data_IF_402309506879
#
_entry.id   IF_402309506879
#
_cell.length_a   1.000
_cell.length_b   1.000
_cell.length_c   1.000
_cell.angle_alpha   90.00
_cell.angle_beta   90.00
_cell.angle_gamma   90.00
#
_symmetry.space_group_name_H-M   'P 1'
#
loop_
_entity.id
_entity.type
_entity.pdbx_description
1 polymer ?
#
# COMPACT_ATOMS: atom_id res chain seq x y z
N UNK A 1 -38.54 -19.50 1.43
CA UNK A 1 -37.23 -19.35 1.26
C UNK A 1 -37.08 -17.99 0.06
N UNK A 2 -36.32 -17.00 0.29
CA UNK A 2 -35.95 -15.86 -0.15
C UNK A 2 -34.43 -15.81 -0.69
N UNK A 3 -34.33 -15.05 -1.69
CA UNK A 3 -33.03 -15.14 -2.34
C UNK A 3 -32.97 -13.25 -2.14
N UNK A 4 -31.59 -12.40 -2.42
CA UNK A 4 -31.14 -11.03 -1.92
C UNK A 4 -30.15 -11.04 -2.84
N UNK A 5 -29.52 -9.99 -2.78
CA UNK A 5 -27.76 -9.81 -3.87
C UNK A 5 -27.86 -8.68 -2.75
N UNK A 6 -26.54 -8.54 -2.74
CA UNK A 6 -25.83 -6.94 -1.99
C UNK A 6 -26.07 -5.54 -3.01
N UNK A 7 -24.98 -4.65 -2.26
CA UNK A 7 -25.56 -3.16 -2.99
C UNK A 7 -24.35 -3.01 -4.26
N UNK A 8 -23.42 -3.89 -4.52
CA UNK A 8 -23.04 -3.36 -5.45
C UNK A 8 -22.88 -4.65 -6.34
N UNK A 9 -24.03 -5.88 -6.19
CA UNK A 9 -24.62 -6.82 -7.08
C UNK A 9 -23.34 -7.98 -7.59
N UNK A 10 -22.12 -8.40 -6.30
CA UNK A 10 -21.99 -9.14 -6.43
C UNK A 10 -21.76 -10.55 -5.92
N UNK A 11 -22.41 -10.18 -5.14
CA UNK A 11 -22.80 -11.52 -3.74
C UNK A 11 -24.52 -11.85 -3.94
N UNK A 12 -24.86 -13.26 -3.86
CA UNK A 12 -25.74 -13.56 -3.80
C UNK A 12 -26.21 -13.89 -2.31
N UNK A 13 -27.32 -13.78 -1.40
CA UNK A 13 -27.63 -14.36 -0.48
C UNK A 13 -28.68 -15.11 -0.55
N UNK A 14 -28.81 -16.08 -0.21
CA UNK A 14 -30.16 -17.69 -0.30
C UNK A 14 -30.08 -18.24 0.76
N UNK A 15 -31.57 -17.76 1.26
CA UNK A 15 -32.68 -18.60 2.41
C UNK A 15 -32.87 -19.70 2.05
N UNK A 16 -32.12 -20.63 2.81
CA UNK A 16 -32.59 -22.06 2.40
C UNK A 16 -33.17 -22.86 3.73
N UNK A 17 -34.22 -23.87 3.96
CA UNK A 17 -34.64 -24.62 4.75
C UNK A 17 -33.95 -26.12 4.64
N UNK A 18 -32.77 -25.86 5.69
CA UNK A 18 -32.05 -27.31 5.80
C UNK A 18 -32.15 -28.87 6.33
N UNK A 19 -32.44 -29.42 5.31
CA UNK A 19 -32.72 -30.88 5.17
C UNK A 19 -31.14 -31.75 6.09
N UNK A 20 -31.20 -31.83 7.10
CA UNK A 20 -30.09 -32.81 7.64
C UNK A 20 -28.41 -31.26 7.52
N UNK A 21 -27.39 -32.30 7.29
CA UNK A 21 -26.07 -31.90 7.66
C UNK A 21 -25.73 -31.01 6.62
N UNK A 22 -25.31 -29.89 6.74
CA UNK A 22 -24.09 -29.03 5.40
C UNK A 22 -22.69 -29.41 5.38
N UNK A 23 -22.11 -30.01 6.30
CA UNK A 23 -20.56 -30.17 6.23
C UNK A 23 -20.37 -31.56 6.02
N UNK A 24 -19.61 -31.68 5.22
CA UNK A 24 -19.12 -33.00 4.91
C UNK A 24 -18.27 -33.65 6.01
N UNK A 25 -18.46 -33.01 7.39
CA UNK A 25 -17.89 -33.56 8.52
C UNK A 25 -18.60 -34.03 9.57
N UNK A 26 -20.43 -34.06 8.78
CA UNK A 26 -21.40 -34.23 9.39
C UNK A 26 -21.86 -32.83 10.72
N UNK A 27 -21.31 -31.75 10.74
CA UNK A 27 -22.28 -30.82 11.27
C UNK A 27 -22.80 -29.89 10.52
N UNK A 28 -23.51 -29.22 11.23
CA UNK A 28 -24.91 -28.29 10.86
C UNK A 28 -24.52 -27.43 9.68
N UNK A 29 -23.36 -26.37 9.91
CA UNK A 29 -22.90 -25.70 9.06
C UNK A 29 -21.47 -25.98 8.70
N UNK A 30 -21.14 -25.95 7.77
CA UNK A 30 -19.21 -25.55 6.90
C UNK A 30 -18.85 -24.55 8.15
N UNK A 31 -19.19 -23.85 9.04
CA UNK A 31 -18.54 -22.54 9.88
C UNK A 31 -19.30 -22.41 11.36
N UNK A 32 -18.44 -24.16 11.75
CA UNK A 32 -19.26 -24.31 13.36
C UNK A 32 -17.76 -24.21 13.64
N UNK A 33 -16.38 -23.71 13.45
CA UNK A 33 -15.53 -23.33 14.44
C UNK A 33 -15.64 -22.21 14.61
N UNK A 34 -14.86 -21.76 15.63
CA UNK A 34 -14.65 -20.54 16.53
C UNK A 34 -13.20 -20.14 16.02
N UNK A 35 -12.95 -18.88 16.32
CA UNK A 35 -11.58 -18.04 16.40
C UNK A 35 -10.94 -18.44 17.90
N UNK A 36 -11.60 -18.95 18.60
CA UNK A 36 -11.26 -19.26 19.54
C UNK A 36 -10.43 -20.91 20.38
N UNK A 37 -10.94 -21.87 18.55
CA UNK A 37 -10.67 -22.67 18.68
C UNK A 37 -9.65 -23.53 17.15
N UNK A 38 -8.88 -22.53 16.64
CA UNK A 38 -8.49 -22.21 15.52
C UNK A 38 -7.07 -23.42 15.63
N UNK A 39 -7.46 -24.41 14.67
CA UNK A 39 -6.84 -25.59 14.20
C UNK A 39 -5.46 -25.01 14.10
N UNK A 40 -4.00 -25.03 14.59
CA UNK A 40 -3.13 -25.05 14.58
C UNK A 40 -2.43 -24.96 13.15
N UNK A 41 -2.87 -25.26 12.05
CA UNK A 41 -2.79 -25.65 10.64
C UNK A 41 -3.51 -24.72 10.27
N UNK A 42 -4.54 -23.49 10.43
CA UNK A 42 -4.74 -22.99 9.75
C UNK A 42 -4.30 -21.24 9.84
N UNK A 43 -3.27 -21.47 8.98
CA UNK A 43 -2.29 -20.27 8.95
C UNK A 43 -3.24 -19.21 8.04
N UNK A 44 -3.91 -18.33 9.06
CA UNK A 44 -4.92 -17.35 8.01
C UNK A 44 -4.00 -15.83 7.29
N UNK A 45 -2.62 -16.01 7.63
CA UNK A 45 -1.42 -15.17 6.98
C UNK A 45 -0.84 -16.11 5.70
N UNK A 46 -1.02 -17.31 5.39
CA UNK A 46 -1.11 -17.77 3.59
C UNK A 46 -2.76 -17.84 3.10
N UNK A 47 -3.52 -17.20 3.27
CA UNK A 47 -4.99 -17.52 2.58
C UNK A 47 -5.31 -15.82 2.53
N UNK A 48 -4.94 -14.82 3.69
CA UNK A 48 -4.22 -13.58 3.65
C UNK A 48 -3.37 -13.00 3.33
N UNK A 49 -2.64 -13.97 2.52
CA UNK A 49 -1.03 -13.63 2.03
C UNK A 49 -1.41 -12.40 0.95
N UNK A 50 -1.51 -10.78 1.78
CA UNK A 50 -1.71 -9.90 1.03
C UNK A 50 -1.55 -9.58 -0.67
N UNK A 51 -2.36 -10.19 -0.83
CA UNK A 51 -2.54 -9.98 -2.38
C UNK A 51 -2.85 -8.39 -2.55
N UNK A 52 -2.75 -7.61 -1.84
CA UNK A 52 -2.59 -6.05 -2.58
C UNK A 52 -0.92 -6.34 -3.40
N UNK A 53 -1.09 -6.18 -4.86
CA UNK A 53 0.14 -5.73 -4.98
C UNK A 53 0.42 -4.81 -4.38
N UNK A 54 1.36 -4.35 -3.36
CA UNK A 54 2.16 -3.52 -2.75
C UNK A 54 2.81 -2.83 -4.44
N UNK A 55 2.19 -1.73 -4.62
CA UNK A 55 2.81 -0.85 -5.71
C UNK A 55 3.87 -0.39 -4.83
N UNK A 56 5.25 -0.34 -5.93
CA UNK A 56 6.57 -0.57 -5.63
C UNK A 56 6.30 1.17 -4.90
N UNK A 57 5.67 2.33 -5.33
CA UNK A 57 5.55 3.26 -4.19
C UNK A 57 5.07 2.97 -2.61
N UNK A 58 4.52 1.81 -2.28
CA UNK A 58 3.87 1.21 -1.01
C UNK A 58 5.12 0.88 -0.47
N UNK A 59 5.96 -0.41 -1.36
CA UNK A 59 7.24 -1.02 -0.62
C UNK A 59 8.24 0.01 -0.10
N UNK A 60 8.47 1.09 -1.56
CA UNK A 60 9.63 1.99 -1.20
C UNK A 60 8.88 3.09 -0.14
N UNK A 61 7.87 3.44 -0.11
CA UNK A 61 7.61 4.17 1.05
C UNK A 61 7.89 3.60 2.68
N UNK A 62 7.66 2.60 2.79
CA UNK A 62 7.76 1.50 3.73
C UNK A 62 9.26 1.32 4.56
N UNK A 63 9.88 0.86 3.37
CA UNK A 63 11.51 0.91 3.09
C UNK A 63 12.08 2.35 3.56
N UNK A 64 11.61 3.44 3.34
CA UNK A 64 12.25 4.81 3.60
C UNK A 64 11.38 4.78 5.26
N UNK A 65 10.42 5.18 5.36
CA UNK A 65 9.82 4.95 6.70
C UNK A 65 10.89 4.32 8.01
N UNK A 66 11.21 2.97 7.02
CA UNK A 66 11.88 1.92 8.00
C UNK A 66 13.20 2.52 8.40
N UNK A 67 13.90 3.16 7.38
CA UNK A 67 15.26 3.10 7.47
C UNK A 67 15.46 4.84 8.63
N UNK A 68 14.42 5.75 8.48
CA UNK A 68 14.34 6.34 9.39
C UNK A 68 14.21 6.23 10.82
N UNK A 69 13.25 5.53 10.75
CA UNK A 69 12.90 5.00 12.36
C UNK A 69 13.87 3.91 12.94
N UNK A 70 14.33 2.90 11.77
CA UNK A 70 15.42 2.30 12.88
C UNK A 70 17.40 3.37 12.76
N UNK A 71 17.29 3.84 12.25
CA UNK A 71 18.10 4.72 12.33
C UNK A 71 19.58 4.58 11.45
N UNK A 72 19.10 3.54 10.44
CA UNK A 72 20.31 2.60 9.75
C UNK A 72 21.45 3.82 9.05
N UNK A 73 22.76 3.93 10.07
CA UNK A 73 23.90 4.87 9.64
C UNK A 73 24.04 4.53 8.17
N UNK A 74 24.19 3.88 7.38
CA UNK A 74 24.76 3.75 5.76
C UNK A 74 24.10 3.82 5.17
N UNK A 75 22.29 4.58 5.51
CA UNK A 75 21.48 4.57 4.14
C UNK A 75 21.28 5.97 3.99
N UNK A 76 21.43 6.63 2.88
CA UNK A 76 21.09 7.95 2.03
C UNK A 76 19.77 8.70 2.84
N UNK A 77 19.39 7.95 2.74
CA UNK A 77 17.72 8.10 3.14
C UNK A 77 17.97 8.66 4.84
N UNK A 78 18.60 8.15 5.81
CA UNK A 78 18.96 8.20 6.96
C UNK A 78 19.92 9.51 7.01
N UNK A 79 20.68 9.70 6.21
CA UNK A 79 21.66 10.71 6.18
C UNK A 79 21.12 11.63 6.01
N UNK A 80 20.05 11.92 4.66
CA UNK A 80 19.26 12.97 4.65
C UNK A 80 17.68 13.80 5.81
N UNK A 81 17.52 12.42 6.56
CA UNK A 81 16.55 13.03 7.77
C UNK A 81 17.33 13.84 8.61
N UNK A 82 18.97 13.17 9.44
CA UNK A 82 19.57 13.77 10.15
C UNK A 82 19.92 14.40 9.92
N UNK A 83 20.44 15.57 8.71
CA UNK A 83 20.67 16.97 8.39
C UNK A 83 18.70 17.68 8.15
N UNK A 84 18.09 17.27 8.25
CA UNK A 84 16.88 17.96 8.96
C UNK A 84 15.86 18.47 7.32
N UNK A 85 14.93 19.11 7.42
CA UNK A 85 13.82 19.29 6.31
C UNK A 85 14.96 20.27 5.54
N UNK A 86 15.52 21.00 5.88
CA UNK A 86 15.85 21.97 4.40
C UNK A 86 16.72 21.29 3.52
N UNK A 87 16.98 20.02 3.95
CA UNK A 87 18.71 19.34 2.89
C UNK A 87 17.22 18.45 2.39
N UNK A 88 16.24 18.30 2.60
CA UNK A 88 15.36 17.68 1.93
C UNK A 88 14.34 18.58 1.13
N UNK A 89 13.97 19.69 1.21
CA UNK A 89 13.43 20.27 0.09
C UNK A 89 14.64 20.85 -0.25
N UNK A 90 15.74 20.93 -0.20
CA UNK A 90 16.86 21.26 -1.34
C UNK A 90 16.99 20.46 -2.18
N UNK A 91 16.92 19.09 -2.14
CA UNK A 91 17.06 18.09 -2.83
C UNK A 91 15.83 17.61 -3.74
N UNK A 92 14.44 17.86 -2.97
CA UNK A 92 13.77 17.54 -4.15
C UNK A 92 13.21 18.70 -5.19
N UNK A 93 13.69 20.22 -4.61
CA UNK A 93 13.83 21.13 -5.41
C UNK A 93 14.75 21.35 -6.84
N UNK A 94 16.52 20.57 -6.28
CA UNK A 94 17.56 20.01 -7.23
C UNK A 94 16.48 18.91 -8.37
N UNK A 95 15.86 18.21 -7.78
CA UNK A 95 15.25 17.36 -9.12
C UNK A 95 14.64 17.81 -9.93
N UNK A 96 13.60 18.62 -9.17
CA UNK A 96 12.33 19.34 -9.57
C UNK A 96 12.83 20.41 -10.80
N UNK A 97 14.05 20.99 -10.82
CA UNK A 97 14.74 21.71 -12.00
C UNK A 97 15.05 20.72 -12.87
N UNK A 98 15.79 19.25 -12.53
CA UNK A 98 16.34 18.61 -13.47
C UNK A 98 15.27 17.80 -14.29
N UNK A 99 14.03 17.71 -13.80
CA UNK A 99 13.36 16.96 -14.37
C UNK A 99 12.59 18.15 -15.56
N UNK A 100 12.14 19.40 -14.95
CA UNK A 100 11.99 20.86 -16.31
C UNK A 100 13.31 20.62 -17.07
N UNK A 101 14.29 20.60 -16.53
CA UNK A 101 15.87 21.05 -17.76
C UNK A 101 15.95 19.51 -18.93
N UNK A 102 15.64 17.91 -17.84
CA UNK A 102 15.52 17.27 -19.02
C UNK A 102 14.20 17.23 -19.74
N UNK A 103 13.07 17.86 -19.30
CA UNK A 103 12.07 17.93 -20.50
C UNK A 103 11.78 18.39 -21.64
N UNK A 104 13.07 19.23 -21.78
CA UNK A 104 13.48 20.07 -22.86
C UNK A 104 13.99 19.53 -24.12
N UNK A 105 15.45 18.76 -23.80
CA UNK A 105 16.47 18.46 -24.23
C UNK A 105 17.26 16.68 -23.92
N UNK A 106 16.15 16.03 -23.83
CA UNK A 106 17.29 15.04 -23.25
C UNK A 106 16.49 13.58 -23.67
N UNK A 107 17.12 12.56 -24.03
CA UNK A 107 16.29 11.32 -24.30
C UNK A 107 15.11 10.82 -22.96
N UNK A 108 14.60 9.74 -23.40
CA UNK A 108 13.15 9.56 -22.62
C UNK A 108 13.71 9.14 -21.33
N UNK A 109 15.31 7.91 -21.77
CA UNK A 109 15.39 7.64 -20.29
C UNK A 109 15.88 8.54 -19.26
N UNK A 110 16.84 9.19 -19.50
CA UNK A 110 17.02 10.56 -18.72
C UNK A 110 16.29 10.94 -18.03
N UNK A 111 14.64 11.06 -18.98
CA UNK A 111 13.75 11.92 -18.00
C UNK A 111 12.95 10.95 -17.44
N UNK A 112 12.83 10.17 -17.35
CA UNK A 112 12.23 8.85 -16.57
C UNK A 112 13.45 8.74 -15.07
N UNK A 113 14.70 8.65 -15.00
CA UNK A 113 15.24 8.85 -14.23
C UNK A 113 15.28 10.12 -13.46
N UNK A 114 15.24 11.25 -13.91
CA UNK A 114 14.87 12.22 -12.41
C UNK A 114 13.46 12.23 -12.58
N UNK A 115 12.59 11.59 -13.25
CA UNK A 115 11.08 11.86 -11.74
C UNK A 115 11.19 10.36 -11.22
N UNK A 116 12.08 9.73 -11.32
CA UNK A 116 11.70 8.74 -10.34
C UNK A 116 12.41 9.74 -9.13
N UNK A 117 14.18 10.12 -9.42
CA UNK A 117 14.24 10.77 -8.18
C UNK A 117 13.56 12.07 -7.32
N UNK A 118 12.80 12.42 -8.11
CA UNK A 118 11.86 13.54 -7.92
C UNK A 118 10.76 13.03 -7.42
N UNK A 119 10.21 11.56 -7.64
CA UNK A 119 9.66 11.15 -6.28
C UNK A 119 9.91 10.39 -5.49
N UNK A 120 11.20 9.73 -5.39
CA UNK A 120 11.97 9.34 -4.21
C UNK A 120 11.80 10.37 -3.24
N UNK A 121 12.67 11.64 -3.55
CA UNK A 121 12.50 12.70 -3.11
C UNK A 121 10.92 13.00 -2.11
N UNK A 122 9.97 13.17 -3.24
CA UNK A 122 8.47 13.49 -2.40
C UNK A 122 8.37 12.38 -1.52
N UNK A 123 8.43 11.18 -1.55
CA UNK A 123 8.33 10.46 -0.50
C UNK A 123 9.23 10.41 0.47
N UNK A 124 10.27 11.16 0.69
CA UNK A 124 11.37 10.93 1.77
C UNK A 124 10.63 12.37 2.34
N UNK A 125 10.26 13.35 1.68
CA UNK A 125 9.51 14.56 2.17
C UNK A 125 8.18 14.68 2.67
N UNK A 126 7.42 13.30 2.43
CA UNK A 126 6.13 12.95 2.97
C UNK A 126 6.34 11.75 4.47
N UNK A 127 7.14 11.15 4.32
CA UNK A 127 7.48 10.64 5.71
C UNK A 127 8.21 11.53 6.94
N UNK A 128 9.01 12.40 5.98
CA UNK A 128 9.25 13.80 7.41
C UNK A 128 8.35 14.56 7.96
N UNK A 129 7.23 14.63 6.92
CA UNK A 129 6.10 15.88 7.42
C UNK A 129 4.88 14.44 7.83
N UNK A 130 5.07 13.52 7.99
CA UNK A 130 4.18 12.20 8.44
C UNK A 130 2.70 12.23 7.28
N UNK A 131 2.87 12.32 6.39
CA UNK A 131 2.24 12.40 4.80
C UNK A 131 2.23 11.11 4.28
N UNK A 132 0.93 10.53 4.54
CA UNK A 132 0.83 8.87 4.15
C UNK A 132 0.77 8.96 2.61
N UNK A 133 1.06 7.94 1.95
CA UNK A 133 0.53 7.42 0.05
C UNK A 133 -1.38 7.41 -0.10
N UNK A 134 -2.00 7.32 1.29
CA UNK A 134 -3.24 7.05 1.14
C UNK A 134 -3.74 8.20 0.91
N UNK A 135 -3.54 9.28 2.11
CA UNK A 135 -4.15 10.55 1.97
C UNK A 135 -3.44 11.46 0.69
N UNK A 136 -2.22 11.06 -0.08
CA UNK A 136 -2.20 11.55 -1.46
C UNK A 136 -2.92 10.92 -2.16
N UNK A 137 -3.17 9.46 -2.69
CA UNK A 137 -3.93 9.04 -3.14
C UNK A 137 -5.57 9.48 -3.10
N UNK A 138 -6.05 9.88 -2.08
CA UNK A 138 -7.29 10.17 -2.05
C UNK A 138 -7.88 11.50 -2.30
N UNK A 139 -6.52 12.40 -1.94
CA UNK A 139 -6.78 14.04 -2.70
C UNK A 139 -6.42 13.89 -4.52
N UNK A 140 -5.51 12.60 -4.85
CA UNK A 140 -5.42 13.00 -6.16
C UNK A 140 -6.81 12.13 -7.15
N UNK A 141 -7.31 11.27 -6.40
CA UNK A 141 -8.78 10.64 -6.38
C UNK A 141 -9.60 11.88 -7.03
N UNK A 142 -9.68 12.92 -5.63
CA UNK A 142 -10.55 14.16 -5.61
C UNK A 142 -10.19 15.03 -6.65
N UNK A 143 -9.10 15.29 -7.48
CA UNK A 143 -8.81 15.92 -8.78
C UNK A 143 -8.95 15.37 -9.98
N UNK A 144 -9.55 14.15 -10.23
CA UNK A 144 -9.96 13.29 -11.29
C UNK A 144 -11.40 13.50 -11.45
N UNK A 145 -12.00 14.13 -10.60
CA UNK A 145 -13.12 14.60 -10.47
C UNK A 145 -13.69 15.47 -11.99
#
# INVERSE_FOLDING_TARGET
KEIKYDCDGDALLISVEQIGNACHTGMRSCFYRTLENIDSNLDFKKYFKENSKQNILDELYGVIESRIKNKVSDSYTYSLHKKGLDEIIKKFGEESMEVILSSKHQEKQDMVSEIADLVYHLLVLMVEKKITLGELFDELKNRRK
#
